data_IF_950916692679
#
_entry.id   IF_950916692679
#
_cell.length_a   1.000
_cell.length_b   1.000
_cell.length_c   1.000
_cell.angle_alpha   90.00
_cell.angle_beta   90.00
_cell.angle_gamma   90.00
#
_symmetry.space_group_name_H-M   'P 1'
#
loop_
_entity.id
_entity.type
_entity.pdbx_description
1 polymer ?
#
# COMPACT_ATOMS: atom_id res chain seq x y z
N UNK A 1 8.82 -12.59 -0.21
CA UNK A 1 9.41 -11.19 0.47
C UNK A 1 10.11 -11.25 2.48
N UNK A 2 9.31 -12.72 2.63
CA UNK A 2 9.67 -12.24 4.58
C UNK A 2 11.87 -13.33 4.22
N UNK A 3 11.69 -13.84 3.18
CA UNK A 3 12.88 -14.60 3.37
C UNK A 3 14.53 -13.91 2.75
N UNK A 4 13.69 -12.95 2.18
CA UNK A 4 14.81 -12.04 1.32
C UNK A 4 15.08 -10.91 2.42
N UNK A 5 14.00 -10.26 3.38
CA UNK A 5 14.38 -9.31 3.90
C UNK A 5 14.54 -9.66 5.09
N UNK A 6 14.63 -10.48 5.66
CA UNK A 6 15.23 -10.97 6.85
C UNK A 6 17.00 -11.17 6.78
N UNK A 7 17.60 -11.58 5.83
CA UNK A 7 18.99 -11.30 6.21
C UNK A 7 19.04 -9.42 6.45
N UNK A 8 18.45 -8.84 5.46
CA UNK A 8 18.63 -7.09 5.56
C UNK A 8 18.68 -6.76 6.73
N UNK A 9 17.11 -7.64 7.47
CA UNK A 9 17.09 -7.34 9.04
C UNK A 9 17.70 -7.66 9.96
N UNK A 10 18.32 -8.73 9.91
CA UNK A 10 19.16 -8.98 11.01
C UNK A 10 20.69 -8.05 10.62
N UNK A 11 20.98 -7.60 9.50
CA UNK A 11 22.33 -6.77 9.42
C UNK A 11 22.02 -5.58 9.98
N UNK A 12 20.87 -4.87 10.08
CA UNK A 12 20.04 -3.91 10.82
C UNK A 12 20.61 -4.02 12.08
N UNK A 13 19.81 -4.50 12.88
CA UNK A 13 20.25 -5.10 13.92
C UNK A 13 21.67 -5.26 14.36
N UNK A 14 22.53 -5.70 14.26
CA UNK A 14 23.73 -5.70 13.71
C UNK A 14 24.48 -4.53 14.00
N UNK A 15 23.95 -4.08 13.11
CA UNK A 15 24.44 -2.33 12.38
C UNK A 15 24.72 -1.56 13.67
N UNK A 16 23.13 -1.45 13.84
CA UNK A 16 22.72 -0.59 15.19
C UNK A 16 22.45 -0.89 16.31
N UNK A 17 23.00 -1.84 16.62
CA UNK A 17 23.08 -2.19 17.95
C UNK A 17 21.50 -1.93 19.04
N UNK A 18 20.53 -1.92 18.09
CA UNK A 18 19.58 -1.57 18.52
C UNK A 18 18.82 -2.75 19.81
N UNK A 19 18.60 -2.03 20.97
CA UNK A 19 17.88 -3.03 21.84
C UNK A 19 16.91 -3.93 21.70
N UNK A 20 16.73 -4.89 22.40
CA UNK A 20 15.30 -6.00 22.11
C UNK A 20 13.80 -5.53 22.17
N UNK A 21 13.93 -4.24 23.36
CA UNK A 21 13.03 -3.56 23.38
C UNK A 21 12.27 -2.35 22.39
N UNK A 22 13.42 -1.56 21.85
CA UNK A 22 13.22 -0.96 20.80
C UNK A 22 12.61 -1.54 19.83
N UNK A 23 13.56 -2.80 19.66
CA UNK A 23 12.49 -3.51 18.38
C UNK A 23 11.36 -4.04 18.80
N UNK A 24 11.21 -4.45 20.01
CA UNK A 24 9.68 -4.51 19.71
C UNK A 24 8.91 -3.78 19.73
N UNK A 25 9.04 -2.50 20.58
CA UNK A 25 7.78 -1.36 20.97
C UNK A 25 7.46 -0.94 19.24
N UNK A 26 8.88 -0.71 18.24
CA UNK A 26 8.68 -0.22 16.81
C UNK A 26 7.70 -1.10 15.88
N UNK A 27 8.50 -2.75 16.34
CA UNK A 27 7.37 -3.29 15.17
C UNK A 27 5.98 -3.55 15.86
N UNK A 28 5.57 -3.01 17.46
CA UNK A 28 3.95 -3.09 17.89
C UNK A 28 3.20 -2.05 17.13
N UNK A 29 4.22 -0.64 17.06
CA UNK A 29 3.90 0.70 16.58
C UNK A 29 3.62 0.43 14.57
N UNK A 30 4.42 -0.51 14.09
CA UNK A 30 4.11 -0.94 13.06
C UNK A 30 2.99 -1.20 12.65
N UNK A 31 2.99 -2.65 13.06
CA UNK A 31 1.76 -3.50 13.52
C UNK A 31 0.56 -2.98 13.55
N UNK A 32 0.69 -1.77 14.38
CA UNK A 32 -0.53 -0.95 14.85
C UNK A 32 -1.31 0.01 13.52
N UNK A 33 -0.29 0.30 13.30
CA UNK A 33 -0.41 1.61 11.95
C UNK A 33 -0.63 0.29 10.49
N UNK A 34 -0.15 -0.53 10.51
CA UNK A 34 -0.70 -1.45 9.44
C UNK A 34 -2.28 -1.57 9.38
N UNK A 35 -2.66 -2.01 10.78
CA UNK A 35 -3.97 -2.37 11.36
C UNK A 35 -4.92 -1.14 10.64
N UNK A 36 -4.23 -0.14 10.70
CA UNK A 36 -4.99 1.07 11.25
C UNK A 36 -5.33 1.65 9.89
N UNK A 37 -4.34 1.63 9.08
CA UNK A 37 -4.81 2.28 7.50
C UNK A 37 -4.89 0.76 6.22
N UNK A 38 -5.62 -0.20 6.99
CA UNK A 38 -6.33 -0.67 6.55
C UNK A 38 -7.40 -1.55 7.01
N UNK A 39 -8.13 -0.48 7.76
CA UNK A 39 -9.26 -0.74 8.58
C UNK A 39 -10.48 -0.05 7.09
N UNK A 40 -11.28 -0.67 7.56
CA UNK A 40 -12.78 -0.15 6.68
C UNK A 40 -13.17 1.52 7.76
N UNK A 41 -12.10 2.22 8.17
CA UNK A 41 -12.58 3.02 9.46
C UNK A 41 -12.61 4.27 8.23
N UNK A 42 -14.18 4.91 8.11
CA UNK A 42 -14.53 6.20 7.56
C UNK A 42 -14.10 7.42 8.52
N UNK A 43 -12.96 8.36 8.50
CA UNK A 43 -12.16 9.32 9.23
C UNK A 43 -13.29 10.47 8.17
N UNK A 44 -13.97 11.36 9.34
CA UNK A 44 -14.84 12.70 8.76
C UNK A 44 -13.01 13.44 7.76
N UNK A 45 -14.02 14.23 6.70
CA UNK A 45 -12.66 14.98 6.05
C UNK A 45 -11.47 15.66 6.29
N UNK A 46 -11.91 16.53 7.56
CA UNK A 46 -11.41 17.31 7.91
C UNK A 46 -10.41 16.36 8.96
N UNK A 47 -10.69 15.09 9.90
CA UNK A 47 -9.92 14.39 10.53
C UNK A 47 -9.07 13.53 9.80
N UNK A 48 -9.38 13.37 8.98
CA UNK A 48 -8.60 12.22 7.48
C UNK A 48 -7.34 13.19 6.90
N UNK A 49 -7.90 14.83 6.86
CA UNK A 49 -6.55 15.48 6.21
C UNK A 49 -5.71 15.61 7.82
N UNK A 50 -6.19 15.81 8.79
CA UNK A 50 -5.12 16.50 9.98
C UNK A 50 -4.53 15.14 10.14
N UNK A 51 -5.17 14.14 10.50
CA UNK A 51 -4.19 12.76 10.66
C UNK A 51 -2.91 12.46 9.70
N UNK A 52 -3.27 12.91 8.51
CA UNK A 52 -2.65 12.42 7.25
C UNK A 52 -1.26 13.18 7.35
N UNK A 53 -1.37 14.38 8.12
CA UNK A 53 -0.18 15.73 8.70
C UNK A 53 0.91 14.50 8.87
N UNK A 54 0.70 13.36 9.81
CA UNK A 54 2.36 12.47 10.91
C UNK A 54 1.54 10.94 10.27
N UNK A 55 0.32 10.92 9.94
CA UNK A 55 0.07 9.35 9.61
C UNK A 55 -0.56 8.74 8.55
N UNK A 56 -0.01 7.90 8.09
CA UNK A 56 -1.02 6.84 6.73
C UNK A 56 -2.36 6.63 7.27
N UNK A 57 -3.32 7.22 7.15
CA UNK A 57 -4.55 7.11 7.32
C UNK A 57 -4.95 5.92 6.34
N UNK A 58 -6.35 5.56 6.21
CA UNK A 58 -7.19 4.38 5.41
C UNK A 58 -7.29 5.38 4.53
N UNK A 59 -8.06 6.55 4.51
CA UNK A 59 -8.31 7.27 2.76
C UNK A 59 -7.27 7.26 2.26
N UNK A 60 -6.11 7.99 3.05
CA UNK A 60 -4.57 8.44 1.97
C UNK A 60 -4.27 6.78 1.81
N UNK A 61 -4.06 5.41 2.48
CA UNK A 61 -3.89 4.15 2.02
C UNK A 61 -4.87 3.47 0.87
N UNK A 62 -6.42 4.08 0.72
CA UNK A 62 -7.16 3.48 -0.01
C UNK A 62 -6.10 3.85 -1.16
N UNK A 63 -6.09 5.20 -1.43
CA UNK A 63 -5.42 5.82 -3.00
C UNK A 63 -4.28 4.81 -3.29
N UNK A 64 -3.70 3.97 -2.67
CA UNK A 64 -2.67 3.56 -2.75
C UNK A 64 -3.14 1.78 -3.32
N UNK A 65 -4.26 1.94 -2.98
CA UNK A 65 -4.96 0.11 -3.26
C UNK A 65 -5.81 0.41 -4.49
N UNK A 66 -6.34 1.69 -5.12
CA UNK A 66 -6.87 2.18 -6.20
C UNK A 66 -6.82 1.36 -7.76
N UNK A 67 -7.63 1.36 -8.41
CA UNK A 67 -7.00 1.09 -9.84
C UNK A 67 -6.71 1.53 -10.59
N UNK A 68 -6.61 2.65 -10.48
CA UNK A 68 -5.87 4.01 -11.02
C UNK A 68 -4.30 3.82 -11.31
N UNK A 69 -3.94 3.74 -12.08
CA UNK A 69 -1.99 3.16 -12.29
C UNK A 69 -1.34 4.43 -11.34
N UNK A 70 -1.64 5.81 -11.53
CA UNK A 70 -1.12 6.69 -10.96
C UNK A 70 -1.15 6.76 -9.50
N UNK A 71 -2.65 6.35 -9.12
CA UNK A 71 -2.83 6.10 -7.29
C UNK A 71 -1.94 4.98 -7.20
N UNK A 72 -1.74 4.11 -7.20
CA UNK A 72 -1.00 2.68 -6.84
C UNK A 72 0.39 3.13 -6.90
N UNK A 73 0.94 4.32 -7.39
CA UNK A 73 1.91 4.30 -7.70
C UNK A 73 2.33 5.84 -6.12
N UNK A 74 1.64 5.79 -5.42
CA UNK A 74 1.78 6.53 -4.33
C UNK A 74 1.70 6.50 -2.65
N UNK A 75 1.32 6.60 -1.75
CA UNK A 75 1.29 6.86 -0.68
C UNK A 75 1.96 5.41 -0.21
N UNK A 76 3.28 5.22 -0.25
CA UNK A 76 4.06 3.74 -0.09
C UNK A 76 3.96 3.35 1.85
N UNK A 77 4.30 4.62 2.30
CA UNK A 77 4.70 4.41 3.50
C UNK A 77 3.39 3.42 4.40
N UNK A 78 3.99 2.71 5.43
CA UNK A 78 3.16 2.09 6.77
C UNK A 78 3.29 3.15 8.04
N UNK A 79 2.63 3.68 8.65
CA UNK A 79 2.98 4.43 9.34
C UNK A 79 3.09 6.30 9.78
N UNK A 80 4.09 6.85 8.89
CA UNK A 80 4.77 8.00 9.01
C UNK A 80 4.25 8.31 8.11
N UNK A 81 3.49 9.54 7.19
CA UNK A 81 3.21 10.12 6.02
C UNK A 81 3.92 11.12 5.54
N UNK A 82 5.71 11.24 6.39
CA UNK A 82 6.19 12.39 6.43
C UNK A 82 6.99 11.43 4.99
N UNK A 83 7.08 10.45 5.04
CA UNK A 83 8.45 9.77 4.16
C UNK A 83 7.64 9.64 2.68
N UNK A 84 6.34 10.09 2.57
CA UNK A 84 5.43 10.24 1.02
C UNK A 84 5.48 11.63 0.78
N UNK A 85 5.65 12.57 1.66
CA UNK A 85 5.94 14.12 1.67
C UNK A 85 7.29 14.29 0.85
N UNK A 86 8.44 13.37 1.73
CA UNK A 86 9.69 14.12 0.78
C UNK A 86 10.35 13.49 -0.11
N UNK A 87 9.66 11.81 -0.43
CA UNK A 87 9.57 11.76 -1.91
C UNK A 87 8.66 12.06 -2.70
N UNK A 88 7.63 13.10 -2.40
CA UNK A 88 6.88 13.28 -3.28
C UNK A 88 5.68 12.68 -3.91
N UNK A 89 5.29 11.03 -3.38
CA UNK A 89 4.62 10.50 -3.37
C UNK A 89 3.21 10.43 -2.72
N UNK A 90 2.89 11.43 -1.26
CA UNK A 90 2.29 11.82 -1.12
C UNK A 90 0.92 12.26 -1.88
N UNK A 91 -0.47 11.56 -1.93
CA UNK A 91 -1.31 11.88 -2.69
C UNK A 91 -2.69 11.34 -1.90
N UNK A 92 -3.90 12.69 -1.92
CA UNK A 92 -5.24 12.84 -1.17
C UNK A 92 -6.21 12.92 -2.65
N UNK A 93 -7.26 11.92 -2.13
CA UNK A 93 -8.22 11.62 -2.92
C UNK A 93 -9.48 10.96 -1.68
N UNK A 94 -10.61 11.80 -2.09
CA UNK A 94 -11.99 11.64 -1.18
C UNK A 94 -12.26 10.62 -1.23
N UNK A 95 -12.27 9.22 -0.41
CA UNK A 95 -12.71 8.17 0.10
C UNK A 95 -13.71 7.53 -0.38
N UNK A 96 -14.98 8.22 -0.91
CA UNK A 96 -15.80 7.91 -1.48
C UNK A 96 -15.95 7.69 -3.20
N UNK A 97 -14.46 8.17 -3.74
CA UNK A 97 -14.35 7.85 -5.42
C UNK A 97 -13.49 7.08 -5.51
N UNK A 98 -12.78 6.43 -4.44
CA UNK A 98 -11.30 5.20 -4.48
C UNK A 98 -12.11 3.91 -5.01
N UNK A 99 -11.84 3.35 -6.16
CA UNK A 99 -12.51 2.13 -6.28
C UNK A 99 -11.10 1.37 -6.32
N UNK A 100 -11.08 0.60 -4.90
CA UNK A 100 -10.46 -0.49 -4.77
C UNK A 100 -10.02 -1.38 -5.52
N UNK A 101 -8.97 -1.97 -5.54
CA UNK A 101 -8.44 -3.56 -6.60
C UNK A 101 -7.73 -3.22 -7.59
N UNK A 102 -7.50 -4.54 -8.11
CA UNK A 102 -6.67 -4.88 -9.26
C UNK A 102 -7.17 -5.45 -10.54
N UNK A 103 -6.65 -3.50 -11.17
CA UNK A 103 -7.67 -3.49 -12.14
C UNK A 103 -6.87 -4.80 -13.59
N UNK A 104 -8.35 -4.75 -14.35
CA UNK A 104 -8.00 -6.09 -15.15
C UNK A 104 -8.23 -7.34 -14.49
N UNK A 105 -7.71 -7.58 -13.39
CA UNK A 105 -7.56 -9.16 -12.61
C UNK A 105 -8.38 -9.76 -11.48
N UNK A 106 -9.64 -9.88 -12.10
CA UNK A 106 -10.41 -10.96 -10.95
C UNK A 106 -11.33 -12.06 -11.67
N UNK A 107 -11.25 -13.00 -12.43
CA UNK A 107 -11.95 -14.36 -12.92
C UNK A 107 -11.91 -14.87 -11.82
N UNK A 108 -12.65 -15.71 -11.31
CA UNK A 108 -12.86 -16.76 -9.88
C UNK A 108 -11.19 -17.85 -10.36
N UNK A 109 -11.35 -17.80 -11.74
CA UNK A 109 -10.26 -18.63 -12.33
C UNK A 109 -8.58 -18.27 -11.75
N UNK A 110 -8.96 -17.12 -11.61
CA UNK A 110 -7.30 -16.68 -11.92
C UNK A 110 -6.94 -16.94 -10.25
N UNK A 111 -8.24 -17.62 -9.16
CA UNK A 111 -7.58 -17.41 -7.75
C UNK A 111 -7.19 -18.97 -7.35
N UNK A 112 -7.56 -19.55 -8.69
CA UNK A 112 -6.86 -20.88 -8.20
C UNK A 112 -5.76 -20.94 -8.18
N UNK A 113 -5.32 -22.17 -6.92
CA UNK A 113 -3.87 -22.46 -6.49
C UNK A 113 -3.19 -22.53 -7.16
N UNK A 114 -3.05 -22.80 -8.06
CA UNK A 114 -2.54 -22.94 -9.01
C UNK A 114 -1.99 -22.24 -9.97
N UNK A 115 -2.95 -20.94 -10.37
CA UNK A 115 -2.71 -20.17 -11.35
C UNK A 115 -1.79 -19.13 -10.18
N UNK A 116 -2.49 -19.47 -9.17
CA UNK A 116 -1.90 -18.39 -8.06
C UNK A 116 -0.04 -18.63 -7.86
N UNK A 117 0.59 -19.77 -7.98
CA UNK A 117 2.00 -20.39 -7.78
C UNK A 117 2.26 -20.47 -9.29
N UNK A 118 1.84 -19.64 -9.93
CA UNK A 118 2.17 -19.94 -11.43
C UNK A 118 2.79 -18.12 -12.20
N UNK A 119 1.55 -17.30 -11.42
CA UNK A 119 1.28 -16.20 -11.82
C UNK A 119 2.72 -15.30 -11.84
N UNK A 120 3.51 -15.22 -10.94
CA UNK A 120 5.02 -14.82 -10.68
C UNK A 120 5.93 -15.20 -12.21
N UNK A 121 5.29 -16.04 -12.60
CA UNK A 121 6.45 -16.85 -13.87
C UNK A 121 5.51 -16.55 -15.10
N UNK A 122 4.19 -16.06 -15.47
CA UNK A 122 3.35 -15.84 -16.27
C UNK A 122 3.93 -14.27 -16.85
N UNK A 123 4.57 -14.25 -17.85
CA UNK A 123 4.12 -12.73 -18.16
C UNK A 123 3.19 -11.52 -18.30
N UNK A 124 2.93 -10.95 -17.76
CA UNK A 124 1.81 -10.18 -18.02
C UNK A 124 1.66 -9.62 -19.53
N UNK A 125 0.24 -9.75 -19.52
CA UNK A 125 -0.48 -9.08 -20.64
C UNK A 125 -0.44 -7.79 -20.20
N UNK A 126 0.43 -6.57 -21.69
CA UNK A 126 0.51 -5.09 -21.29
C UNK A 126 -0.67 -4.95 -20.83
N UNK A 127 -1.20 -4.32 -20.06
CA UNK A 127 -2.48 -3.38 -19.94
C UNK A 127 -2.65 -2.68 -21.91
N UNK A 128 -4.20 -3.41 -22.43
CA UNK A 128 -4.71 -2.47 -23.37
C UNK A 128 -4.15 -0.71 -23.43
N UNK A 129 -3.38 -0.27 -24.61
CA UNK A 129 -3.81 1.12 -24.01
C UNK A 129 -5.14 1.73 -24.04
N UNK A 130 -5.38 2.74 -23.72
CA UNK A 130 -6.81 3.22 -23.57
C UNK A 130 -7.33 3.38 -24.47
N UNK A 131 -8.47 2.97 -24.72
CA UNK A 131 -8.86 2.38 -25.99
C UNK A 131 -9.51 4.19 -25.70
N UNK A 132 -9.53 5.01 -27.20
CA UNK A 132 -10.44 6.33 -27.58
C UNK A 132 -12.04 5.67 -27.31
N UNK A 133 -12.51 5.89 -26.19
CA UNK A 133 -13.73 5.43 -26.43
C UNK A 133 -14.67 6.96 -27.18
N UNK A 134 -15.25 6.83 -28.16
CA UNK A 134 -15.29 8.08 -28.84
C UNK A 134 -17.03 7.44 -28.53
N UNK A 135 -17.09 8.64 -27.60
CA UNK A 135 -18.91 8.48 -27.45
C UNK A 135 -19.61 9.06 -28.82
N UNK A 136 -20.14 8.00 -29.29
CA UNK A 136 -21.45 8.48 -30.36
C UNK A 136 -22.30 8.61 -29.92
#
# INVERSE_FOLDING_TARGET
DMLVSLPFRVAQVLLTGADPTILTAHRRFFDASVLFHHSNLRLPGQWDERLSLVFTTPGMHGVHHSKVPEDMSSNWTSGLSLWDRLHGTLRRKPQDIIDIGVADRASLADLSLGNSLTAPFRRTPQPLPPGNISLR
#
